data_IF_967130581399
#
_entry.id   IF_967130581399
#
_cell.length_a   1.000
_cell.length_b   1.000
_cell.length_c   1.000
_cell.angle_alpha   90.00
_cell.angle_beta   90.00
_cell.angle_gamma   90.00
#
_symmetry.space_group_name_H-M   'P 1'
#
loop_
_entity.id
_entity.type
_entity.pdbx_description
1 polymer ?
#
# COMPACT_ATOMS: atom_id res chain seq x y z
N UNK A 1 -48.00 -7.07 -69.33
CA UNK A 1 -47.85 -6.20 -68.42
C UNK A 1 -47.34 -7.74 -67.12
N UNK A 2 -47.70 -9.04 -67.17
CA UNK A 2 -46.75 -9.74 -65.88
C UNK A 2 -45.81 -9.77 -66.11
N UNK A 3 -45.40 -10.16 -67.55
CA UNK A 3 -43.82 -10.28 -68.00
C UNK A 3 -43.10 -9.68 -67.63
N UNK A 4 -42.87 -8.15 -67.32
CA UNK A 4 -42.08 -7.44 -67.45
C UNK A 4 -41.41 -6.86 -65.54
N UNK A 5 -42.82 -7.24 -64.93
CA UNK A 5 -42.17 -7.17 -63.43
C UNK A 5 -41.70 -8.19 -62.97
N UNK A 6 -42.02 -9.37 -63.50
CA UNK A 6 -40.78 -10.26 -62.56
C UNK A 6 -39.69 -9.97 -63.13
N UNK A 7 -39.47 -9.62 -64.58
CA UNK A 7 -37.82 -9.50 -64.88
C UNK A 7 -37.41 -8.70 -64.19
N UNK A 8 -38.16 -7.92 -63.38
CA UNK A 8 -37.63 -6.46 -62.58
C UNK A 8 -37.45 -6.88 -61.43
N UNK A 9 -38.30 -7.90 -61.11
CA UNK A 9 -37.54 -8.34 -59.13
C UNK A 9 -36.74 -9.30 -59.50
N UNK A 10 -36.48 -10.61 -60.60
CA UNK A 10 -35.31 -11.34 -60.37
C UNK A 10 -34.02 -10.01 -61.07
N UNK A 11 -34.05 -9.21 -61.04
CA UNK A 11 -32.71 -8.45 -61.19
C UNK A 11 -32.58 -7.52 -59.70
N UNK A 12 -33.81 -7.40 -59.29
CA UNK A 12 -33.33 -6.71 -57.84
C UNK A 12 -32.77 -7.69 -56.67
N UNK A 13 -33.58 -9.17 -57.17
CA UNK A 13 -33.05 -10.11 -56.15
C UNK A 13 -31.65 -10.46 -56.51
N UNK A 14 -31.68 -10.77 -57.47
CA UNK A 14 -29.59 -10.92 -57.71
C UNK A 14 -28.97 -9.79 -57.59
N UNK A 15 -29.14 -8.08 -57.39
CA UNK A 15 -28.13 -7.77 -56.76
C UNK A 15 -28.07 -7.21 -55.37
N UNK A 16 -29.50 -7.77 -54.49
CA UNK A 16 -29.17 -7.92 -53.56
C UNK A 16 -28.28 -9.11 -52.81
N UNK A 17 -28.32 -9.98 -53.68
CA UNK A 17 -27.31 -11.47 -53.33
C UNK A 17 -26.16 -10.93 -53.50
N UNK A 18 -25.59 -10.41 -54.29
CA UNK A 18 -24.14 -9.79 -54.67
C UNK A 18 -23.38 -8.53 -53.43
N UNK A 19 -24.33 -7.89 -53.30
CA UNK A 19 -23.76 -6.66 -51.74
C UNK A 19 -23.87 -8.04 -50.98
N UNK A 20 -24.19 -9.09 -50.52
CA UNK A 20 -24.58 -9.65 -48.89
C UNK A 20 -22.86 -10.69 -49.25
N UNK A 21 -22.04 -10.62 -50.41
CA UNK A 21 -20.74 -11.28 -50.71
C UNK A 21 -19.45 -10.55 -50.38
N UNK A 22 -19.83 -9.10 -50.64
CA UNK A 22 -19.03 -8.57 -50.07
C UNK A 22 -18.38 -7.98 -48.26
N UNK A 23 -19.42 -8.14 -47.68
CA UNK A 23 -18.83 -8.25 -46.12
C UNK A 23 -17.52 -8.18 -45.86
N UNK A 24 -16.72 -7.63 -45.47
CA UNK A 24 -15.25 -7.84 -44.71
C UNK A 24 -15.38 -9.44 -43.71
N UNK A 25 -15.33 -9.92 -43.67
CA UNK A 25 -15.13 -11.53 -43.01
C UNK A 25 -13.95 -10.37 -41.80
N UNK A 26 -14.41 -9.99 -41.15
CA UNK A 26 -13.97 -9.76 -39.48
C UNK A 26 -13.54 -10.84 -38.84
N UNK A 27 -12.28 -11.49 -39.29
CA UNK A 27 -11.96 -12.22 -38.69
C UNK A 27 -11.13 -11.19 -36.96
N UNK A 28 -12.10 -12.25 -35.96
CA UNK A 28 -12.09 -11.54 -34.57
C UNK A 28 -10.65 -12.11 -34.89
N UNK A 29 -9.24 -10.76 -34.65
CA UNK A 29 -8.34 -11.02 -33.98
C UNK A 29 -8.24 -11.14 -32.99
N UNK A 30 -7.70 -12.31 -32.41
CA UNK A 30 -7.41 -12.40 -30.51
C UNK A 30 -7.12 -10.98 -30.03
N UNK A 31 -7.93 -10.52 -29.14
CA UNK A 31 -7.32 -9.21 -28.68
C UNK A 31 -6.09 -10.36 -27.78
N UNK A 32 -5.05 -10.14 -28.10
CA UNK A 32 -4.23 -10.46 -26.51
C UNK A 32 -4.37 -9.12 -25.71
N UNK A 33 -4.47 -9.68 -24.90
CA UNK A 33 -4.63 -9.22 -23.77
C UNK A 33 -3.22 -8.24 -23.58
N UNK A 34 -3.02 -7.22 -23.45
CA UNK A 34 -1.55 -6.71 -23.51
C UNK A 34 -0.90 -7.42 -22.37
N UNK A 35 0.36 -8.15 -22.95
CA UNK A 35 1.29 -9.22 -21.87
C UNK A 35 1.99 -8.18 -20.48
N UNK A 36 1.74 -8.35 -19.63
CA UNK A 36 2.04 -7.46 -18.46
C UNK A 36 3.67 -6.81 -18.55
N UNK A 37 4.21 -7.38 -19.29
CA UNK A 37 5.42 -6.92 -19.84
C UNK A 37 5.71 -5.94 -20.77
N UNK A 38 4.69 -4.94 -21.27
CA UNK A 38 5.16 -3.95 -21.75
C UNK A 38 4.22 -2.66 -21.45
N UNK A 39 3.51 -2.97 -19.82
CA UNK A 39 2.72 -1.57 -19.86
C UNK A 39 3.00 -0.63 -19.46
N UNK A 40 4.48 0.18 -19.61
CA UNK A 40 5.04 1.07 -19.06
C UNK A 40 5.08 1.47 -17.98
N UNK A 41 6.37 2.29 -17.20
CA UNK A 41 6.36 2.56 -15.76
C UNK A 41 5.22 2.93 -15.34
N UNK A 42 4.71 2.92 -13.70
CA UNK A 42 3.68 3.97 -12.74
C UNK A 42 4.19 5.38 -13.23
N UNK A 43 2.97 5.92 -13.56
CA UNK A 43 3.24 7.18 -13.81
C UNK A 43 1.82 7.56 -12.22
N UNK A 44 0.74 7.05 -11.93
CA UNK A 44 -0.74 6.82 -11.10
C UNK A 44 -0.02 5.86 -9.97
N UNK A 45 -0.61 5.97 -8.92
CA UNK A 45 -0.69 4.76 -7.48
C UNK A 45 -2.32 5.50 -7.38
N UNK A 46 -3.06 4.20 -7.17
CA UNK A 46 -4.64 4.55 -6.75
C UNK A 46 -4.48 3.01 -5.80
N UNK A 47 -5.71 2.97 -4.95
CA UNK A 47 -6.08 2.14 -4.51
C UNK A 47 -7.31 2.47 -2.82
N UNK A 48 -7.29 1.03 -2.22
CA UNK A 48 -8.46 1.48 -1.42
C UNK A 48 -7.97 1.30 -0.04
N UNK A 49 -8.82 1.63 1.10
CA UNK A 49 -8.41 1.07 2.60
C UNK A 49 -9.65 0.70 3.15
N UNK A 50 -9.33 0.27 4.31
CA UNK A 50 -10.38 -0.12 4.98
C UNK A 50 -9.74 0.30 6.95
N UNK A 51 -10.74 0.84 7.62
CA UNK A 51 -10.38 0.97 9.10
C UNK A 51 -11.71 0.51 9.96
N UNK A 52 -11.02 -0.18 11.11
CA UNK A 52 -11.75 -0.49 11.94
C UNK A 52 -12.27 0.84 13.42
N UNK A 53 -11.37 1.70 13.44
CA UNK A 53 -11.38 2.99 14.08
C UNK A 53 -11.37 4.66 13.79
N UNK A 54 -12.53 4.98 13.45
CA UNK A 54 -13.23 6.05 12.82
C UNK A 54 -12.03 7.93 13.87
N UNK A 55 -11.23 7.36 14.47
CA UNK A 55 -10.88 8.72 15.21
C UNK A 55 -10.04 9.90 14.25
N UNK A 56 -8.99 9.46 13.86
CA UNK A 56 -8.58 10.17 12.63
C UNK A 56 -9.45 10.89 11.92
N UNK A 57 -10.19 10.67 11.08
CA UNK A 57 -11.67 10.58 10.39
C UNK A 57 -12.32 11.89 11.01
N UNK A 58 -12.64 11.80 12.58
CA UNK A 58 -13.37 12.35 13.13
C UNK A 58 -12.64 13.66 13.57
N UNK A 59 -11.36 13.80 13.79
CA UNK A 59 -10.09 14.72 14.46
C UNK A 59 -9.91 15.94 12.80
N UNK A 60 -9.86 15.21 11.86
CA UNK A 60 -9.29 15.66 10.66
C UNK A 60 -10.08 15.99 9.35
N UNK A 61 -10.47 17.12 9.29
CA UNK A 61 -11.31 17.60 8.03
C UNK A 61 -10.57 17.72 6.12
N UNK A 62 -9.16 17.80 6.32
CA UNK A 62 -8.78 17.72 4.61
C UNK A 62 -7.94 16.33 5.21
N UNK A 63 -8.83 15.20 3.83
CA UNK A 63 -7.84 13.96 4.25
C UNK A 63 -6.87 13.84 2.83
N UNK A 64 -5.71 13.53 2.54
CA UNK A 64 -4.70 12.89 1.53
C UNK A 64 -4.12 12.10 1.59
N UNK A 65 -3.49 11.10 0.46
CA UNK A 65 -1.88 10.75 1.07
C UNK A 65 -1.30 11.40 0.30
N UNK A 66 0.10 11.22 0.92
CA UNK A 66 1.29 11.50 0.61
C UNK A 66 1.95 9.99 -0.11
N UNK A 67 3.16 10.73 -0.89
CA UNK A 67 4.22 10.26 -1.86
C UNK A 67 5.31 10.12 -0.27
N UNK A 68 5.75 9.24 0.34
CA UNK A 68 6.47 9.49 2.14
C UNK A 68 7.62 8.71 1.56
N UNK A 69 8.95 9.15 1.54
CA UNK A 69 10.17 9.41 1.18
C UNK A 69 10.51 8.29 2.08
N UNK A 70 11.07 6.76 2.16
CA UNK A 70 11.32 5.91 3.22
C UNK A 70 13.05 5.97 3.75
N UNK A 71 13.71 6.85 3.12
CA UNK A 71 15.00 7.32 3.43
C UNK A 71 15.16 7.21 5.35
N UNK A 72 14.59 7.76 5.93
CA UNK A 72 14.38 7.80 7.62
C UNK A 72 14.28 5.95 7.72
N UNK A 73 13.47 5.52 7.35
CA UNK A 73 13.59 3.76 7.10
C UNK A 73 14.53 3.25 6.84
N UNK A 74 15.55 3.62 5.84
CA UNK A 74 16.54 2.89 5.24
C UNK A 74 17.78 3.24 6.61
N UNK A 75 18.10 4.56 6.86
CA UNK A 75 18.74 4.89 7.64
C UNK A 75 18.21 4.24 8.94
N UNK A 76 17.50 3.84 9.52
CA UNK A 76 16.71 4.03 11.09
C UNK A 76 17.19 4.61 11.94
N UNK A 77 16.71 6.00 11.13
CA UNK A 77 16.46 7.26 11.63
C UNK A 77 14.85 7.16 11.71
N UNK A 78 14.25 7.55 13.00
CA UNK A 78 13.17 7.33 13.59
C UNK A 78 12.85 9.49 13.88
N UNK A 79 14.06 10.07 14.09
CA UNK A 79 14.08 11.95 13.85
C UNK A 79 14.27 12.26 12.92
N UNK A 80 14.27 11.06 11.64
CA UNK A 80 14.42 12.38 10.65
C UNK A 80 13.62 12.98 9.48
N UNK A 81 13.84 13.86 9.61
CA UNK A 81 12.38 15.18 9.01
C UNK A 81 11.84 14.62 7.83
N UNK A 82 11.08 14.34 7.10
CA UNK A 82 10.14 13.86 5.72
C UNK A 82 10.67 15.39 4.72
N UNK A 83 11.57 15.53 4.18
CA UNK A 83 11.79 16.69 3.67
C UNK A 83 10.19 17.19 2.66
N UNK A 84 10.00 18.10 2.40
CA UNK A 84 9.04 18.96 1.94
C UNK A 84 9.13 18.71 0.24
N UNK A 85 9.77 18.74 -0.47
CA UNK A 85 10.21 18.81 -1.92
C UNK A 85 10.26 17.51 -2.38
N UNK A 86 10.21 16.20 -1.13
CA UNK A 86 9.82 14.64 -1.78
C UNK A 86 8.51 14.78 -1.72
N UNK A 87 7.68 15.46 -1.09
CA UNK A 87 6.36 15.11 -0.67
C UNK A 87 5.08 15.34 -1.63
N UNK A 88 4.66 14.63 -2.23
CA UNK A 88 3.63 14.71 -3.50
C UNK A 88 2.47 14.02 -2.85
N UNK A 89 0.82 15.27 -3.29
CA UNK A 89 0.09 14.73 -2.19
C UNK A 89 -1.03 14.02 -3.64
N UNK A 90 -2.03 13.45 -3.12
CA UNK A 90 -2.74 12.39 -3.95
C UNK A 90 -3.99 12.65 -2.94
N UNK A 91 -5.71 12.51 -3.82
CA UNK A 91 -6.86 12.60 -3.02
C UNK A 91 -7.15 11.35 -2.57
N UNK A 92 -7.65 11.33 -1.41
CA UNK A 92 -8.54 10.61 -0.23
C UNK A 92 -9.89 10.69 -0.62
N UNK A 93 -10.54 10.25 -0.51
CA UNK A 93 -12.24 9.53 -0.06
C UNK A 93 -12.15 8.95 1.05
N UNK A 94 -13.50 9.32 1.96
CA UNK A 94 -13.98 8.33 3.27
C UNK A 94 -15.00 8.20 3.43
N UNK A 95 -15.38 6.91 3.57
CA UNK A 95 -17.22 7.13 3.94
C UNK A 95 -16.91 6.27 5.37
N UNK A 96 -17.96 7.56 5.73
CA UNK A 96 -18.14 6.62 7.41
C UNK A 96 -19.42 5.76 7.89
N UNK A 97 -20.02 5.54 6.59
CA UNK A 97 -20.99 4.25 6.96
C UNK A 97 -19.92 2.77 7.13
N UNK A 98 -19.26 2.68 6.21
CA UNK A 98 -18.01 1.70 6.08
C UNK A 98 -17.26 1.57 6.23
N UNK A 99 -16.38 2.86 6.64
CA UNK A 99 -14.78 2.67 7.56
C UNK A 99 -14.09 2.62 6.41
N UNK A 100 -14.41 2.67 5.65
CA UNK A 100 -13.66 2.71 3.95
C UNK A 100 -13.04 3.82 2.72
N UNK A 101 -12.14 3.65 2.33
CA UNK A 101 -12.29 4.69 1.07
C UNK A 101 -11.28 4.02 0.18
N UNK A 102 -11.03 5.04 -0.66
CA UNK A 102 -10.14 5.05 -1.86
C UNK A 102 -9.04 6.24 -2.12
N UNK A 103 -7.93 5.79 -2.86
CA UNK A 103 -6.89 7.04 -3.21
C UNK A 103 -6.71 6.89 -4.19
N UNK A 104 -6.11 8.16 -4.83
CA UNK A 104 -5.43 8.24 -5.76
C UNK A 104 -4.25 9.50 -5.80
N UNK A 105 -2.83 9.43 -6.61
CA UNK A 105 -1.79 9.80 -6.15
C UNK A 105 -1.28 9.82 -7.70
N UNK A 106 -0.58 10.91 -8.80
CA UNK A 106 0.04 10.86 -10.15
C UNK A 106 1.20 10.75 -9.52
N UNK A 107 2.35 10.18 -9.94
CA UNK A 107 3.88 10.17 -9.55
C UNK A 107 4.37 11.30 -10.38
N UNK A 108 5.39 12.23 -9.50
CA UNK A 108 6.32 13.34 -10.22
C UNK A 108 7.16 12.28 -11.70
N UNK A 109 7.25 13.29 -13.14
CA UNK A 109 8.31 12.62 -13.71
C UNK A 109 9.71 12.25 -13.29
N UNK A 110 10.00 13.07 -12.03
CA UNK A 110 11.66 12.64 -11.57
C UNK A 110 11.15 13.04 -10.14
N UNK A 111 11.00 12.07 -9.11
CA UNK A 111 10.69 12.28 -7.91
C UNK A 111 12.49 12.80 -7.07
N UNK A 112 12.03 13.70 -6.40
CA UNK A 112 12.86 14.30 -5.18
C UNK A 112 13.36 13.80 -3.83
N UNK A 113 13.09 12.55 -3.90
CA UNK A 113 13.51 11.82 -2.45
C UNK A 113 15.17 11.54 -2.68
N UNK A 114 15.63 10.89 -1.17
CA UNK A 114 17.23 10.61 -0.73
C UNK A 114 17.22 9.50 -1.41
N UNK A 115 18.80 9.27 -2.20
CA UNK A 115 18.96 7.91 -2.83
C UNK A 115 19.67 7.03 -1.82
N UNK A 116 18.86 6.29 -2.27
CA UNK A 116 19.68 4.51 -1.17
C UNK A 116 20.73 3.41 -2.09
N UNK A 117 21.62 3.28 -1.16
CA UNK A 117 22.83 2.32 -1.93
C UNK A 117 21.97 0.91 -1.02
N UNK A 118 21.12 0.33 -1.49
CA UNK A 118 20.55 -0.79 -1.13
C UNK A 118 21.27 -2.07 -1.86
N UNK A 119 21.81 -1.98 -2.78
CA UNK A 119 22.33 -3.43 -3.01
C UNK A 119 23.32 -4.55 -2.41
N UNK A 120 23.84 -4.15 -1.23
CA UNK A 120 24.70 -4.72 -0.16
C UNK A 120 26.21 -5.26 -1.65
N UNK A 121 26.17 -4.84 -2.07
CA UNK A 121 27.51 -5.18 -3.01
C UNK A 121 28.44 -4.63 -2.63
N UNK A 122 28.90 -3.78 -1.80
CA UNK A 122 30.06 -3.20 -0.86
C UNK A 122 30.75 -2.24 -2.47
N UNK A 123 30.16 -1.57 -3.22
CA UNK A 123 30.47 -0.45 -3.92
C UNK A 123 29.61 -0.01 -3.81
N UNK A 124 29.73 1.76 -3.20
CA UNK A 124 29.28 2.82 -3.22
C UNK A 124 28.57 3.46 -4.96
N UNK A 125 27.11 2.95 -4.46
CA UNK A 125 26.30 3.67 -5.55
C UNK A 125 25.36 4.55 -5.57
N UNK A 126 25.02 5.16 -6.42
CA UNK A 126 23.95 6.15 -6.29
C UNK A 126 22.55 5.76 -5.58
N UNK A 127 22.17 4.27 -6.08
CA UNK A 127 21.57 3.83 -5.21
C UNK A 127 20.24 4.05 -5.91
N UNK A 128 18.93 3.84 -5.08
CA UNK A 128 17.31 4.00 -5.60
C UNK A 128 16.56 5.34 -4.36
N UNK A 129 15.63 5.81 -5.12
CA UNK A 129 14.57 6.44 -4.31
C UNK A 129 13.51 5.56 -3.73
N UNK A 130 13.16 5.17 -2.71
CA UNK A 130 12.08 4.50 -2.30
C UNK A 130 11.16 5.38 -1.63
N UNK A 131 9.48 5.08 -1.67
CA UNK A 131 8.65 5.58 -1.56
C UNK A 131 7.66 4.46 -0.78
N UNK A 132 6.83 4.60 0.25
CA UNK A 132 5.25 4.24 0.34
C UNK A 132 4.76 5.57 0.14
N UNK A 133 3.12 5.11 0.07
CA UNK A 133 2.02 5.71 0.31
C UNK A 133 1.93 5.89 1.69
N UNK A 134 1.24 6.80 1.69
CA UNK A 134 0.55 6.85 2.94
C UNK A 134 -0.46 7.98 3.23
N UNK A 135 -1.07 7.26 4.22
CA UNK A 135 -2.26 8.79 4.42
C UNK A 135 -0.79 10.53 5.08
N UNK A 136 -1.63 11.42 5.04
CA UNK A 136 -0.75 12.70 5.51
C UNK A 136 -2.39 13.60 5.32
N UNK A 137 -2.93 13.64 6.37
CA UNK A 137 -3.68 14.59 6.80
C UNK A 137 -3.18 16.15 6.71
N UNK A 138 -3.61 17.46 6.96
CA UNK A 138 -3.98 18.53 6.84
C UNK A 138 -3.92 18.17 8.62
N UNK A 139 -2.85 18.90 9.65
CA UNK A 139 -3.22 18.74 10.97
C UNK A 139 -3.62 20.13 11.01
N UNK A 140 -2.42 21.08 10.33
CA UNK A 140 -2.41 22.52 10.85
C UNK A 140 -1.85 23.36 10.02
N UNK A 141 -2.31 24.18 9.48
CA UNK A 141 -1.44 24.90 8.53
C UNK A 141 -2.12 25.02 6.69
N UNK A 142 -0.60 24.43 6.18
CA UNK A 142 -0.71 24.61 4.95
C UNK A 142 -0.46 22.60 4.67
N UNK A 143 -0.53 22.37 3.26
CA UNK A 143 -0.90 20.71 2.91
C UNK A 143 0.08 19.66 2.93
N UNK A 144 1.32 20.54 3.47
CA UNK A 144 2.56 20.04 3.69
C UNK A 144 3.11 19.65 4.65
N UNK A 145 3.24 18.45 5.54
CA UNK A 145 3.89 17.92 6.48
C UNK A 145 5.26 19.11 7.44
N UNK A 146 5.02 20.05 7.92
CA UNK A 146 6.19 20.95 7.90
C UNK A 146 6.15 21.74 9.14
N UNK A 147 7.24 22.53 9.80
CA UNK A 147 6.92 22.81 11.06
C UNK A 147 6.33 22.17 12.52
N UNK A 148 5.15 23.06 12.65
CA UNK A 148 4.77 21.93 13.80
C UNK A 148 3.77 20.83 13.53
N UNK A 149 4.09 20.52 12.28
CA UNK A 149 2.97 19.17 11.62
C UNK A 149 4.50 18.61 10.40
N UNK A 150 5.29 18.27 10.96
CA UNK A 150 6.62 17.72 10.55
C UNK A 150 6.07 16.55 10.73
N UNK A 151 6.32 15.65 9.67
CA UNK A 151 6.27 13.93 9.75
C UNK A 151 8.15 13.56 9.84
N UNK A 152 7.93 12.47 10.83
CA UNK A 152 9.59 12.38 10.99
C UNK A 152 9.48 10.37 11.03
N UNK A 153 10.80 10.00 10.63
CA UNK A 153 10.49 8.37 10.20
C UNK A 153 9.86 8.16 9.26
N UNK A 154 9.21 7.21 9.23
CA UNK A 154 8.59 6.16 8.10
C UNK A 154 7.08 6.09 8.66
N UNK A 155 5.90 6.08 7.63
CA UNK A 155 4.79 6.31 8.02
C UNK A 155 4.38 4.76 8.58
N UNK A 156 3.37 4.67 9.46
CA UNK A 156 3.13 3.34 9.93
C UNK A 156 1.62 3.62 9.97
N UNK A 157 0.43 4.33 9.73
CA UNK A 157 -0.80 4.22 9.81
C UNK A 157 -1.20 4.89 8.76
N UNK A 158 -2.60 3.77 8.07
CA UNK A 158 -2.37 4.15 6.39
C UNK A 158 -1.85 4.20 5.57
N UNK A 159 -0.50 2.92 5.54
CA UNK A 159 0.27 3.41 5.13
C UNK A 159 0.26 1.87 3.63
N UNK A 160 0.83 1.96 2.77
CA UNK A 160 1.07 1.36 2.14
C UNK A 160 2.43 0.09 2.18
N UNK A 161 2.73 0.15 3.24
CA UNK A 161 3.61 -1.01 3.79
C UNK A 161 3.07 -1.31 5.02
N UNK A 162 3.48 -2.56 5.58
CA UNK A 162 3.04 -3.19 6.98
C UNK A 162 4.46 -2.89 8.17
N UNK A 163 3.74 -2.48 9.40
CA UNK A 163 4.80 -2.19 9.99
C UNK A 163 4.59 -3.39 11.66
N UNK A 164 5.93 -3.48 11.60
CA UNK A 164 5.91 -4.40 12.95
C UNK A 164 5.81 -3.73 13.90
N UNK A 165 4.76 -3.22 14.75
CA UNK A 165 4.71 -1.82 15.84
C UNK A 165 5.45 -2.74 17.35
N UNK A 166 5.88 -3.89 16.99
CA UNK A 166 6.51 -4.36 18.34
C UNK A 166 7.67 -4.57 18.34
N UNK A 167 8.09 -4.30 17.28
CA UNK A 167 9.48 -4.86 16.99
C UNK A 167 10.74 -3.18 16.03
N UNK A 168 10.33 -2.25 16.67
CA UNK A 168 10.96 -0.74 15.71
C UNK A 168 10.44 -0.16 15.05
N UNK A 169 8.74 -0.85 14.57
CA UNK A 169 7.79 -0.40 13.10
C UNK A 169 8.77 -0.70 11.91
N UNK A 170 9.69 -1.89 12.34
CA UNK A 170 10.06 -2.84 11.35
C UNK A 170 8.65 -2.85 9.86
N UNK A 171 9.42 -2.53 8.78
CA UNK A 171 8.36 -2.94 7.50
C UNK A 171 8.84 -4.65 7.43
N UNK A 172 7.40 -5.36 7.44
CA UNK A 172 7.13 -6.69 7.53
C UNK A 172 6.33 -7.09 6.34
N UNK A 173 6.63 -6.00 5.69
CA UNK A 173 5.31 -6.15 3.81
C UNK A 173 4.59 -5.12 3.67
N UNK A 174 3.43 -5.45 2.22
CA UNK A 174 3.01 -4.76 2.02
C UNK A 174 3.72 -3.74 0.32
N UNK A 175 3.63 -3.18 0.21
CA UNK A 175 3.92 -2.35 -1.31
C UNK A 175 5.03 -1.13 -0.91
N UNK A 176 5.78 -1.06 -1.84
CA UNK A 176 6.85 0.05 -1.98
C UNK A 176 6.56 0.43 -3.47
N UNK A 177 6.91 1.82 -4.10
CA UNK A 177 7.00 2.20 -4.79
C UNK A 177 8.72 2.86 -4.94
N UNK A 178 9.69 2.42 -6.00
CA UNK A 178 10.91 2.73 -5.96
C UNK A 178 11.16 2.80 -7.47
N UNK A 179 12.05 4.08 -7.36
CA UNK A 179 12.52 4.84 -8.74
C UNK A 179 13.94 4.48 -8.50
N UNK A 180 14.36 4.08 -10.11
CA UNK A 180 16.02 4.10 -9.98
C UNK A 180 16.56 4.47 -11.14
N UNK A 181 17.28 5.53 -11.38
CA UNK A 181 17.73 6.30 -12.42
C UNK A 181 18.76 5.61 -13.25
N UNK A 182 18.70 4.64 -13.54
CA UNK A 182 19.16 3.91 -14.84
C UNK A 182 18.96 2.11 -13.75
N UNK A 183 19.58 1.47 -15.11
CA UNK A 183 19.30 -0.27 -14.96
C UNK A 183 20.62 -1.04 -14.32
N UNK A 184 21.34 0.37 -13.78
CA UNK A 184 22.92 -0.77 -12.75
C UNK A 184 22.46 -0.95 -11.64
N UNK A 185 21.25 -0.22 -10.73
CA UNK A 185 20.82 -0.52 -9.81
C UNK A 185 20.64 -2.00 -9.07
N UNK A 186 20.02 -2.06 -8.17
CA UNK A 186 19.43 -3.08 -7.59
C UNK A 186 19.33 -3.11 -6.31
N UNK A 187 17.66 -3.37 -5.79
CA UNK A 187 17.00 -3.69 -4.55
C UNK A 187 17.00 -4.81 -3.57
N UNK A 188 16.96 -4.66 -2.70
CA UNK A 188 16.43 -6.27 -1.35
C UNK A 188 15.21 -6.93 -2.41
N UNK A 189 15.37 -8.39 -2.94
CA UNK A 189 14.48 -9.15 -3.24
C UNK A 189 13.99 -10.32 -2.09
N UNK A 190 14.26 -10.11 -0.96
CA UNK A 190 13.37 -11.21 0.54
C UNK A 190 14.16 -10.09 1.32
N UNK A 191 13.75 -10.14 2.80
CA UNK A 191 13.77 -10.05 4.32
C UNK A 191 15.13 -10.55 5.21
N UNK A 192 16.47 -11.52 3.69
CA UNK A 192 17.45 -11.53 4.58
C UNK A 192 17.11 -13.22 5.37
N UNK A 193 17.64 -13.49 6.10
CA UNK A 193 17.75 -14.64 6.98
C UNK A 193 17.22 -13.50 8.21
N UNK A 194 18.11 -12.38 8.72
CA UNK A 194 17.24 -12.05 9.89
C UNK A 194 16.09 -11.40 9.94
N UNK A 195 15.21 -10.85 8.57
CA UNK A 195 13.57 -11.26 9.05
C UNK A 195 13.55 -9.62 8.86
N UNK A 196 14.58 -9.01 8.26
CA UNK A 196 14.70 -7.44 8.07
C UNK A 196 14.78 -6.59 6.87
N UNK A 197 14.13 -6.06 6.60
CA UNK A 197 14.60 -4.75 5.26
C UNK A 197 15.85 -3.92 5.46
N UNK A 198 16.38 -3.73 4.34
CA UNK A 198 17.90 -3.15 4.27
C UNK A 198 18.59 -3.29 4.73
N UNK A 199 18.70 -5.11 5.51
CA UNK A 199 20.13 -5.50 6.00
C UNK A 199 21.14 -5.77 5.62
N UNK A 200 22.00 -5.89 5.78
CA UNK A 200 23.33 -6.42 5.17
C UNK A 200 23.23 -8.18 4.42
N UNK A 201 22.75 -8.70 4.95
CA UNK A 201 21.95 -10.60 4.62
C UNK A 201 20.34 -10.09 3.50
N UNK A 202 19.91 -9.29 3.12
CA UNK A 202 19.29 -8.97 2.13
C UNK A 202 19.56 -9.10 1.02
N UNK A 203 19.19 -10.81 0.13
CA UNK A 203 19.56 -10.73 -1.60
C UNK A 203 18.90 -9.92 -1.98
N UNK A 204 19.55 -9.30 -3.55
CA UNK A 204 19.61 -8.11 -3.99
C UNK A 204 19.14 -9.27 -5.48
N UNK A 205 18.20 -7.71 -6.41
CA UNK A 205 18.12 -8.18 -7.44
C UNK A 205 17.74 -7.18 -8.40
N UNK A 206 18.28 -7.04 -9.78
CA UNK A 206 18.74 -5.74 -11.02
C UNK A 206 16.94 -4.93 -10.63
N UNK A 207 17.14 -3.85 -10.80
CA UNK A 207 15.68 -3.38 -10.70
C UNK A 207 15.88 -2.39 -12.13
N UNK A 208 14.81 -2.40 -12.77
CA UNK A 208 14.80 -1.38 -14.22
C UNK A 208 14.94 -0.12 -13.72
N UNK A 209 15.51 0.63 -14.64
CA UNK A 209 15.41 2.35 -14.60
C UNK A 209 13.61 3.34 -14.69
N UNK A 210 13.43 3.69 -14.05
CA UNK A 210 12.40 4.33 -13.94
C UNK A 210 11.65 3.91 -12.97
N UNK A 211 10.23 4.19 -12.55
CA UNK A 211 9.65 3.63 -11.11
C UNK A 211 8.96 2.02 -11.64
N UNK A 212 9.38 1.09 -10.17
CA UNK A 212 8.81 -0.10 -10.11
C UNK A 212 7.86 0.02 -8.72
N UNK A 213 6.76 -0.87 -8.91
CA UNK A 213 6.01 -1.57 -7.93
C UNK A 213 6.74 -2.65 -7.23
N UNK A 214 6.94 -2.71 -5.76
CA UNK A 214 7.82 -3.67 -5.57
C UNK A 214 7.10 -4.30 -4.02
N UNK A 215 6.29 -5.68 -4.57
CA UNK A 215 5.39 -6.78 -3.51
C UNK A 215 6.44 -7.07 -2.25
N UNK A 216 6.44 -6.83 -1.72
CA UNK A 216 6.56 -7.16 -0.08
C UNK A 216 6.35 -8.63 0.55
N UNK A 217 5.06 -8.63 0.04
CA UNK A 217 4.16 -9.91 0.51
C UNK A 217 4.44 -11.23 -0.16
N UNK A 218 5.26 -11.17 -1.45
CA UNK A 218 5.87 -12.42 -2.03
C UNK A 218 7.17 -12.38 -1.82
N UNK A 219 7.25 -14.14 -1.81
CA UNK A 219 8.60 -14.59 -1.99
C UNK A 219 9.28 -15.49 -2.95
N UNK A 220 10.37 -15.15 -3.70
CA UNK A 220 11.05 -13.85 -3.66
C UNK A 220 9.82 -12.33 -4.07
N UNK A 221 10.03 -11.49 -3.34
CA UNK A 221 9.36 -10.26 -3.29
C UNK A 221 8.79 -9.79 -5.35
N UNK A 222 7.90 -9.34 -5.49
CA UNK A 222 7.73 -8.85 -6.97
C UNK A 222 8.13 -7.78 -7.49
N UNK A 223 8.65 -7.92 -8.71
CA UNK A 223 8.68 -6.47 -9.30
C UNK A 223 8.01 -6.07 -10.41
N UNK A 224 7.33 -5.05 -10.19
CA UNK A 224 5.96 -5.23 -11.36
C UNK A 224 6.09 -3.28 -11.92
N UNK A 225 6.04 -3.55 -13.34
CA UNK A 225 5.57 -2.35 -14.26
C UNK A 225 4.17 -2.00 -14.84
N UNK A 226 3.03 -1.22 -14.15
CA UNK A 226 1.65 -0.99 -15.02
C UNK A 226 1.93 0.67 -14.29
N UNK A 227 0.82 1.40 -15.69
CA UNK A 227 0.81 2.53 -15.37
C UNK A 227 0.19 2.99 -14.41
N UNK A 228 -0.71 2.51 -13.93
CA UNK A 228 -1.11 2.19 -12.24
C UNK A 228 -0.85 1.35 -11.39
N UNK A 229 -0.43 1.69 -10.55
CA UNK A 229 -0.27 1.20 -9.45
C UNK A 229 -1.11 0.76 -8.52
N UNK A 230 -1.73 -0.58 -8.26
CA UNK A 230 -2.47 -0.60 -7.32
C UNK A 230 -1.80 -0.84 -5.80
N UNK A 231 -2.23 -0.54 -4.78
CA UNK A 231 -1.96 -0.82 -3.67
C UNK A 231 -2.38 -0.90 -2.19
N UNK A 232 -2.89 -1.12 -1.30
CA UNK A 232 -3.60 -1.14 -0.28
C UNK A 232 -3.31 -0.45 1.08
N UNK A 233 -3.72 0.52 1.82
CA UNK A 233 -2.96 1.41 2.66
C UNK A 233 -3.63 0.60 4.32
N UNK A 234 -2.84 -0.10 4.81
CA UNK A 234 -2.97 -0.55 5.81
C UNK A 234 -3.06 -0.02 6.98
N UNK A 235 -4.44 0.11 8.01
CA UNK A 235 -4.00 0.20 9.49
C UNK A 235 -3.51 -0.77 10.26
N UNK A 236 -2.69 -0.37 11.12
CA UNK A 236 -1.80 -0.80 11.58
C UNK A 236 -2.71 -1.80 13.18
N UNK A 237 -2.31 -2.77 13.66
CA UNK A 237 -2.66 -3.37 14.48
C UNK A 237 -2.89 -3.03 16.03
N UNK A 238 -1.73 -2.08 16.31
CA UNK A 238 -1.82 -1.32 17.36
C UNK A 238 -2.81 -0.30 17.58
N UNK A 239 -3.34 0.28 16.35
CA UNK A 239 -4.56 1.41 16.71
C UNK A 239 -5.93 0.26 15.79
N UNK A 240 -5.68 -0.64 15.83
CA UNK A 240 -6.88 -1.38 15.10
C UNK A 240 -8.29 -1.55 16.39
N UNK A 241 -9.08 -1.70 16.27
CA UNK A 241 -10.44 -1.66 17.00
C UNK A 241 -10.12 -3.33 17.70
N UNK A 242 -9.99 -3.94 18.73
CA UNK A 242 -9.64 -5.06 19.01
C UNK A 242 -11.46 -5.75 19.40
N UNK A 243 -12.02 -6.30 18.09
CA UNK A 243 -13.38 -6.97 18.57
C UNK A 243 -13.56 -8.08 18.60
N UNK A 244 -13.75 -7.91 20.04
CA UNK A 244 -14.37 -9.84 20.55
C UNK A 244 -15.28 -9.74 20.91
N UNK A 245 -16.41 -9.44 20.05
CA UNK A 245 -17.99 -9.65 20.14
C UNK A 245 -18.20 -11.04 19.49
N UNK A 246 -17.54 -11.31 18.88
CA UNK A 246 -17.87 -12.90 18.93
C UNK A 246 -17.48 -14.05 19.58
N UNK A 247 -16.41 -13.40 20.51
CA UNK A 247 -16.28 -14.78 21.73
C UNK A 247 -16.90 -15.35 22.61
N UNK A 248 -16.51 -15.81 23.64
CA UNK A 248 -17.71 -15.98 24.68
C UNK A 248 -17.06 -15.28 25.87
N UNK A 249 -17.95 -14.49 27.08
CA UNK A 249 -17.15 -13.65 27.48
C UNK A 249 -15.67 -14.02 28.43
N UNK A 250 -15.76 -15.46 28.97
CA UNK A 250 -14.54 -16.13 29.22
C UNK A 250 -13.42 -15.76 28.25
N UNK A 251 -13.90 -15.87 26.60
CA UNK A 251 -12.35 -15.56 26.00
C UNK A 251 -12.16 -14.41 25.35
N UNK A 252 -13.30 -13.70 25.49
CA UNK A 252 -12.97 -12.33 25.37
C UNK A 252 -12.00 -11.84 26.48
N UNK A 253 -12.37 -12.14 27.81
CA UNK A 253 -11.70 -11.34 28.79
C UNK A 253 -10.10 -11.88 28.59
N UNK A 254 -9.96 -13.20 28.40
CA UNK A 254 -8.66 -13.95 28.27
C UNK A 254 -8.21 -12.81 27.52
N UNK A 255 -8.31 -12.69 26.05
CA UNK A 255 -7.39 -11.93 25.51
C UNK A 255 -7.38 -10.66 25.45
N UNK A 256 -8.70 -9.97 25.64
CA UNK A 256 -8.10 -8.43 26.30
C UNK A 256 -7.42 -8.57 28.38
N UNK A 257 -7.01 -9.25 28.52
CA UNK A 257 -6.18 -9.76 29.92
C UNK A 257 -4.53 -9.95 29.35
N UNK A 258 -4.38 -10.75 28.42
CA UNK A 258 -3.65 -11.03 27.92
C UNK A 258 -2.92 -9.44 27.37
N UNK A 259 -3.61 -9.08 26.53
CA UNK A 259 -3.37 -7.70 26.08
C UNK A 259 -2.57 -6.66 26.67
N UNK A 260 -3.84 -6.64 27.43
CA UNK A 260 -3.47 -5.34 28.74
C UNK A 260 -2.36 -5.51 29.66
N UNK A 261 -2.22 -7.37 29.72
CA UNK A 261 -1.19 -7.50 30.85
C UNK A 261 0.26 -6.95 30.07
N UNK A 262 0.26 -7.46 28.90
CA UNK A 262 1.54 -6.57 28.00
C UNK A 262 1.78 -5.43 28.09
N UNK A 263 0.61 -4.66 27.39
CA UNK A 263 0.62 -3.47 26.68
C UNK A 263 0.63 -2.31 27.71
N UNK A 264 0.30 -2.43 29.30
CA UNK A 264 0.68 -1.51 30.09
C UNK A 264 1.09 -0.75 30.59
N UNK A 265 1.30 0.78 30.17
CA UNK A 265 2.22 1.46 30.05
C UNK A 265 3.19 1.72 31.28
N UNK A 266 2.84 1.01 32.68
CA UNK A 266 3.34 1.28 33.65
C UNK A 266 4.17 -0.33 34.42
N UNK A 267 4.34 -1.07 32.84
CA UNK A 267 4.85 -2.32 33.63
C UNK A 267 6.68 -2.13 33.52
N UNK A 268 6.84 -2.40 34.50
CA UNK A 268 8.56 -2.68 35.08
C UNK A 268 8.73 -1.65 35.95
N UNK A 269 7.79 -0.21 35.87
CA UNK A 269 7.92 0.87 36.98
C UNK A 269 7.06 0.26 38.01
N UNK A 270 8.57 0.00 39.39
CA UNK A 270 8.18 0.03 40.69
C UNK A 270 7.34 0.61 41.49
N UNK A 271 6.36 0.08 41.94
CA UNK A 271 4.73 0.41 42.46
C UNK A 271 3.72 0.76 41.48
N UNK A 272 3.70 0.57 40.03
CA UNK A 272 2.69 0.94 39.37
C UNK A 272 2.65 -0.39 38.93
N UNK A 273 3.29 -0.76 38.65
CA UNK A 273 2.57 -2.20 37.67
C UNK A 273 1.79 -3.17 38.49
N UNK A 274 0.80 -3.29 38.36
CA UNK A 274 0.18 -4.40 38.75
C UNK A 274 0.24 -5.98 39.20
N UNK A 275 0.04 -6.58 40.12
CA UNK A 275 -0.12 -8.13 40.08
C UNK A 275 -0.69 -8.83 38.95
N UNK A 276 -0.43 -8.98 37.68
CA UNK A 276 -1.46 -9.48 36.75
C UNK A 276 -1.56 -10.76 37.07
N UNK A 277 -0.80 -11.78 37.87
CA UNK A 277 -1.41 -12.84 38.31
C UNK A 277 -2.27 -12.61 38.82
N UNK A 278 -2.28 -12.43 40.27
CA UNK A 278 -2.75 -12.34 41.35
C UNK A 278 -4.28 -11.28 40.68
N UNK A 279 -4.46 -10.71 39.97
CA UNK A 279 -5.67 -9.62 39.75
C UNK A 279 -6.12 -10.93 38.57
N UNK A 280 -5.52 -11.28 37.90
CA UNK A 280 -6.38 -12.19 36.99
C UNK A 280 -6.95 -13.52 37.53
N UNK A 281 -6.20 -14.02 38.52
CA UNK A 281 -6.71 -15.22 39.76
C UNK A 281 -7.72 -14.46 40.77
N UNK A 282 -8.00 -13.60 40.71
CA UNK A 282 -9.09 -12.55 41.11
C UNK A 282 -10.27 -12.46 40.40
N UNK A 283 -10.54 -11.97 39.36
CA UNK A 283 -11.06 -11.35 38.55
C UNK A 283 -11.89 -13.10 37.18
N UNK A 284 -11.06 -13.62 36.98
CA UNK A 284 -11.49 -14.63 36.00
C UNK A 284 -12.63 -15.28 36.46
N UNK A 285 -12.64 -15.93 37.71
CA UNK A 285 -14.07 -17.04 38.61
C UNK A 285 -15.07 -15.97 38.68
N UNK A 286 -14.86 -14.28 38.50
CA UNK A 286 -16.41 -13.78 38.20
C UNK A 286 -16.72 -13.42 37.11
N UNK A 287 -16.16 -13.37 35.87
CA UNK A 287 -16.52 -13.89 34.22
C UNK A 287 -16.93 -14.61 34.31
N UNK A 288 -16.39 -16.15 35.03
CA UNK A 288 -16.58 -16.90 34.76
C UNK A 288 -18.40 -17.75 35.11
N UNK A 289 -18.95 -16.97 36.40
CA UNK A 289 -20.25 -16.76 36.56
C UNK A 289 -21.38 -15.42 35.89
N UNK A 290 -20.88 -14.76 35.04
CA UNK A 290 -21.91 -13.60 34.37
C UNK A 290 -22.18 -14.21 33.22
#
# INVERSE_FOLDING_TARGET
>A
MKKNVWRVFSLILIIGLILSACAPNVEEVPTEEPSAENAGEPVQVQGEYTISNDFVFTYYVENAVALIDMHGFVIRDEEWELPVDSQVLGYMTYDAETLSGTFDLNLPALPEGEFNDVDNNGAENQGVQIFAVGYSPNLYGGPYSVGDDRSLGWPTYLASIKADTENDDEVIGGKLIVWSPDAEQSFPSSFGEDGLLFTADDPVASIESGYTLVDLDTEPFTFSKSPIAEMTLYEPDDVALKDFSGDSYTEAFDKMFEQISKEYAFNGIEGKQPDWDALYAELKPRVEQA
#
